data_IF_580537179859
#
_entry.id   IF_580537179859
#
_cell.length_a   1.000
_cell.length_b   1.000
_cell.length_c   1.000
_cell.angle_alpha   90.00
_cell.angle_beta   90.00
_cell.angle_gamma   90.00
#
_symmetry.space_group_name_H-M   'P 1'
#
loop_
_entity.id
_entity.type
_entity.pdbx_description
1 polymer ?
#
# COMPACT_ATOMS: atom_id res chain seq x y z
N UNK A 1 6.61 -4.28 -12.50
CA UNK A 1 6.78 -3.76 -11.04
C UNK A 1 6.81 -4.07 -10.11
N UNK A 2 7.90 -3.84 -9.59
CA UNK A 2 8.18 -3.86 -7.70
C UNK A 2 8.90 -2.69 -7.05
N UNK A 3 8.88 -2.94 -6.06
CA UNK A 3 9.39 -1.54 -5.39
C UNK A 3 11.07 -1.46 -5.66
N UNK A 4 11.52 -2.71 -5.88
CA UNK A 4 13.06 -2.97 -6.46
C UNK A 4 12.80 -4.39 -6.21
N UNK A 5 14.56 -4.77 -7.02
CA UNK A 5 14.43 -6.16 -6.63
C UNK A 5 15.89 -6.19 -5.49
N UNK A 6 15.56 -6.43 -4.80
CA UNK A 6 16.55 -6.71 -3.41
C UNK A 6 16.94 -7.66 -3.22
N UNK A 7 18.21 -7.78 -2.90
CA UNK A 7 18.99 -9.16 -2.71
C UNK A 7 19.67 -9.35 -1.22
N UNK A 8 19.54 -7.87 -0.52
CA UNK A 8 20.54 -8.00 1.21
C UNK A 8 19.56 -6.93 1.66
N UNK A 9 19.85 -7.33 2.85
CA UNK A 9 19.13 -6.45 4.51
C UNK A 9 20.55 -6.13 5.15
N UNK A 10 21.09 -4.83 5.15
CA UNK A 10 21.93 -4.44 5.99
C UNK A 10 21.43 -3.77 7.61
N UNK A 11 21.24 -4.38 8.47
CA UNK A 11 20.76 -4.17 9.66
C UNK A 11 21.65 -3.38 10.93
N UNK A 12 21.37 -2.37 11.53
CA UNK A 12 21.91 -1.55 12.83
C UNK A 12 21.68 -2.60 13.90
N UNK A 13 22.35 -2.91 14.85
CA UNK A 13 21.84 -3.68 15.93
C UNK A 13 21.33 -3.15 16.93
N UNK A 14 22.30 -1.84 17.56
CA UNK A 14 22.06 -1.16 18.98
C UNK A 14 20.88 -0.19 18.36
N UNK A 15 19.51 -0.43 19.23
CA UNK A 15 18.06 0.23 18.95
C UNK A 15 17.45 0.01 17.47
N UNK A 16 17.54 -1.34 16.98
CA UNK A 16 17.19 -1.50 15.94
C UNK A 16 16.54 -3.18 15.99
N UNK A 17 17.71 -4.15 16.64
CA UNK A 17 17.63 -5.51 16.92
C UNK A 17 17.48 -5.72 18.00
N UNK A 18 18.70 -4.95 18.69
CA UNK A 18 19.12 -5.25 20.18
C UNK A 18 18.54 -3.43 21.37
N UNK A 19 17.31 -4.23 22.47
CA UNK A 19 17.09 -2.85 22.79
C UNK A 19 17.99 -2.66 24.57
N UNK A 20 17.79 -2.14 25.15
CA UNK A 20 18.22 -1.71 26.41
C UNK A 20 17.19 -0.72 26.81
N UNK A 21 17.21 -1.37 28.69
CA UNK A 21 16.27 -0.84 29.37
C UNK A 21 16.36 0.44 30.05
N UNK A 22 16.25 1.84 29.80
CA UNK A 22 16.92 2.47 30.27
C UNK A 22 16.33 2.99 31.63
N UNK A 23 15.27 2.51 31.97
CA UNK A 23 14.65 2.49 33.41
C UNK A 23 15.32 1.96 34.59
N UNK A 24 16.34 1.04 34.06
CA UNK A 24 17.32 0.23 34.91
C UNK A 24 18.41 0.76 34.93
N UNK A 25 19.15 2.50 34.84
CA UNK A 25 19.95 3.44 35.11
C UNK A 25 19.13 4.15 36.37
N UNK A 26 19.85 3.82 37.32
CA UNK A 26 19.44 5.02 38.33
C UNK A 26 20.69 6.24 38.20
N UNK A 27 22.05 5.65 37.60
CA UNK A 27 22.85 6.76 38.18
C UNK A 27 23.18 7.85 37.48
N UNK A 28 23.10 8.02 36.01
CA UNK A 28 23.51 8.93 35.39
C UNK A 28 21.35 8.55 34.26
N UNK A 29 21.02 10.10 33.71
CA UNK A 29 20.35 9.96 32.92
C UNK A 29 20.14 9.66 31.79
N UNK A 30 19.30 9.27 30.83
CA UNK A 30 19.18 8.65 29.65
C UNK A 30 20.05 9.71 28.59
N UNK A 31 19.73 11.21 28.95
CA UNK A 31 20.64 12.39 27.94
C UNK A 31 22.09 12.30 28.09
N UNK A 32 22.61 12.48 29.34
CA UNK A 32 23.76 12.03 29.99
C UNK A 32 24.43 10.81 28.82
N UNK A 33 23.89 9.64 29.49
CA UNK A 33 24.23 8.58 28.80
C UNK A 33 25.16 8.86 26.79
N UNK A 34 23.91 9.14 26.50
CA UNK A 34 23.31 9.46 25.16
C UNK A 34 24.44 10.55 24.49
N UNK A 35 24.21 11.63 25.36
CA UNK A 35 25.32 12.08 24.82
C UNK A 35 26.92 12.26 24.86
N UNK A 36 27.31 11.13 25.61
CA UNK A 36 28.66 10.60 25.80
C UNK A 36 29.14 9.53 24.74
N UNK A 37 28.08 8.78 24.57
CA UNK A 37 27.84 7.50 23.44
C UNK A 37 27.72 8.78 21.95
N UNK A 38 27.54 9.94 22.12
CA UNK A 38 27.92 10.57 20.76
C UNK A 38 28.96 11.59 20.34
N UNK A 39 29.95 11.41 21.42
CA UNK A 39 31.26 11.56 21.30
C UNK A 39 32.25 11.55 20.75
N UNK A 40 33.00 12.37 20.34
CA UNK A 40 33.84 11.46 19.74
C UNK A 40 35.21 11.35 20.21
N UNK A 41 35.28 10.64 21.69
CA UNK A 41 35.84 9.92 22.35
C UNK A 41 35.37 9.10 22.22
N UNK A 42 33.56 8.63 22.32
CA UNK A 42 33.08 7.27 21.93
C UNK A 42 33.69 6.52 20.52
N UNK A 43 33.39 7.68 19.45
CA UNK A 43 33.50 7.19 18.28
C UNK A 43 35.02 7.05 17.82
N UNK A 44 35.80 7.23 18.47
CA UNK A 44 37.48 6.58 18.53
C UNK A 44 37.94 5.30 19.25
N UNK A 45 36.56 5.18 20.30
CA UNK A 45 36.72 4.17 21.07
C UNK A 45 35.87 2.88 19.89
N UNK A 46 34.87 3.18 19.70
CA UNK A 46 34.04 2.21 18.45
C UNK A 46 35.22 1.98 17.68
N UNK A 47 35.75 2.70 17.04
CA UNK A 47 37.21 2.32 15.61
C UNK A 47 38.02 1.52 16.47
N UNK A 48 37.96 1.15 17.27
CA UNK A 48 39.64 0.69 18.29
C UNK A 48 40.99 1.61 18.08
N UNK A 49 40.38 2.82 17.93
CA UNK A 49 41.77 3.62 18.48
C UNK A 49 42.46 4.11 19.60
N UNK A 50 41.04 3.98 20.57
CA UNK A 50 41.88 4.04 21.62
C UNK A 50 41.17 2.72 22.75
N UNK A 51 41.93 2.21 23.50
CA UNK A 51 41.34 1.15 24.94
C UNK A 51 40.35 1.47 25.74
N UNK A 52 39.64 1.31 26.11
CA UNK A 52 38.05 0.89 27.00
C UNK A 52 38.62 1.92 28.42
N UNK A 53 40.03 1.72 28.70
CA UNK A 53 40.39 2.18 29.88
C UNK A 53 40.67 3.70 29.43
N UNK A 54 40.60 4.37 27.92
CA UNK A 54 41.37 5.25 27.98
C UNK A 54 40.01 6.41 27.31
N UNK A 55 39.29 6.02 26.75
CA UNK A 55 37.70 6.28 26.61
C UNK A 55 37.28 6.57 27.71
N UNK A 56 36.89 5.76 28.60
CA UNK A 56 35.92 5.96 30.42
C UNK A 56 36.92 6.93 30.66
N UNK A 57 37.88 6.69 30.98
CA UNK A 57 38.73 8.06 31.43
C UNK A 57 38.48 9.32 31.37
N UNK A 58 38.58 9.66 29.65
CA UNK A 58 38.35 10.56 29.01
C UNK A 58 36.89 11.23 28.87
N UNK A 59 35.79 10.51 28.93
CA UNK A 59 34.42 10.17 29.13
C UNK A 59 34.51 11.07 30.35
N UNK A 60 35.07 10.58 31.78
CA UNK A 60 34.37 10.85 32.89
C UNK A 60 35.28 12.37 33.07
N UNK A 61 36.14 12.70 32.90
CA UNK A 61 36.74 13.79 32.74
C UNK A 61 36.26 14.83 32.11
N UNK A 62 35.75 14.89 30.60
CA UNK A 62 35.41 15.33 29.78
C UNK A 62 33.74 16.14 30.38
N UNK A 63 33.05 15.15 30.58
CA UNK A 63 31.70 15.04 30.82
C UNK A 63 31.23 14.96 32.77
N UNK A 64 32.16 14.86 33.62
CA UNK A 64 32.36 15.42 34.79
C UNK A 64 31.37 14.22 35.59
N UNK A 65 31.46 12.71 35.40
CA UNK A 65 31.12 11.87 35.71
C UNK A 65 32.00 11.05 36.73
N UNK A 66 31.43 10.76 37.67
CA UNK A 66 32.24 9.61 38.60
C UNK A 66 32.25 8.50 37.56
N UNK A 67 33.79 8.07 38.10
CA UNK A 67 33.74 6.21 37.33
C UNK A 67 33.02 5.58 37.65
N UNK A 68 32.73 4.79 38.70
CA UNK A 68 32.07 3.69 38.94
C UNK A 68 31.20 4.26 38.54
N UNK A 69 30.05 5.11 38.68
CA UNK A 69 29.03 5.60 38.56
C UNK A 69 28.95 5.76 37.04
N UNK A 70 29.47 5.74 36.02
CA UNK A 70 29.76 5.59 34.58
C UNK A 70 29.92 4.30 34.19
N UNK A 71 30.53 3.20 34.79
CA UNK A 71 30.73 1.84 34.61
C UNK A 71 29.30 1.08 35.14
N UNK A 72 28.93 1.44 35.93
CA UNK A 72 27.29 0.93 36.37
C UNK A 72 26.43 0.95 35.38
N UNK A 73 26.46 2.50 34.82
CA UNK A 73 25.27 2.97 33.60
C UNK A 73 25.47 1.60 32.55
N UNK A 74 27.13 1.68 32.25
CA UNK A 74 27.09 0.53 31.13
C UNK A 74 27.07 -0.74 31.39
N UNK A 75 27.67 -1.34 32.32
CA UNK A 75 27.26 -2.80 32.90
C UNK A 75 26.43 -2.77 33.14
N UNK A 76 24.90 -1.74 33.04
CA UNK A 76 23.37 -1.88 33.40
C UNK A 76 22.80 -1.91 32.34
N UNK A 77 23.61 -1.25 31.31
CA UNK A 77 22.85 -0.82 30.00
C UNK A 77 22.90 -2.59 29.33
N UNK A 78 24.24 -2.90 29.25
CA UNK A 78 24.27 -4.11 28.75
C UNK A 78 24.00 -5.52 29.42
N UNK A 79 23.14 -5.86 30.71
CA UNK A 79 22.76 -6.41 30.95
C UNK A 79 21.40 -7.09 30.37
N UNK A 80 20.79 -5.23 31.23
CA UNK A 80 19.47 -5.24 30.31
C UNK A 80 19.02 -5.23 28.71
N UNK A 81 19.92 -5.78 27.67
CA UNK A 81 19.84 -6.11 26.35
C UNK A 81 19.34 -6.92 25.88
N UNK A 82 18.19 -6.66 25.43
CA UNK A 82 17.06 -8.33 24.71
C UNK A 82 16.81 -7.76 23.51
N UNK A 83 16.45 -8.83 22.85
CA UNK A 83 16.35 -8.72 21.46
C UNK A 83 15.11 -8.73 20.74
N UNK A 84 15.02 -8.21 19.83
CA UNK A 84 13.32 -7.23 18.69
C UNK A 84 13.24 -9.04 18.20
N UNK A 85 12.60 -9.60 19.21
CA UNK A 85 12.17 -11.20 18.36
C UNK A 85 11.74 -10.76 17.23
N UNK A 86 9.76 -9.86 17.79
CA UNK A 86 9.18 -9.60 16.31
C UNK A 86 10.48 -9.72 14.99
N UNK A 87 10.92 -8.09 15.24
CA UNK A 87 12.32 -8.18 13.78
C UNK A 87 12.54 -9.50 13.46
N UNK A 88 13.53 -10.05 14.38
CA UNK A 88 13.92 -11.42 14.30
C UNK A 88 13.27 -12.59 13.70
N UNK A 89 12.02 -12.53 13.76
CA UNK A 89 11.28 -13.67 14.07
C UNK A 89 10.67 -13.35 12.06
N UNK A 90 10.56 -11.88 11.52
CA UNK A 90 10.00 -11.46 10.34
C UNK A 90 11.57 -11.67 9.68
N UNK A 91 12.27 -11.32 10.19
CA UNK A 91 13.87 -11.65 9.19
C UNK A 91 13.58 -13.24 8.63
N UNK A 92 13.37 -13.81 9.95
CA UNK A 92 13.84 -15.39 9.57
C UNK A 92 12.97 -15.37 8.33
N UNK A 93 11.77 -15.30 8.45
CA UNK A 93 10.55 -15.44 7.19
C UNK A 93 10.98 -14.88 6.23
N UNK A 94 11.59 -13.75 6.08
CA UNK A 94 12.01 -13.44 4.54
C UNK A 94 12.99 -14.08 3.67
N UNK A 95 13.57 -14.72 4.76
CA UNK A 95 14.97 -15.57 4.32
C UNK A 95 14.05 -16.82 4.06
N UNK A 96 13.45 -17.33 4.53
CA UNK A 96 13.00 -18.87 4.48
C UNK A 96 12.08 -18.54 3.09
N UNK A 97 11.23 -17.66 2.92
CA UNK A 97 10.69 -16.98 1.58
C UNK A 97 11.70 -16.81 0.65
N UNK A 98 13.08 -15.99 0.72
CA UNK A 98 14.00 -15.93 -0.06
C UNK A 98 15.49 -16.40 0.43
N UNK A 99 15.39 -17.67 -0.12
CA UNK A 99 16.84 -18.17 0.25
C UNK A 99 18.29 -17.55 -0.12
N UNK A 100 17.91 -17.18 -1.12
CA UNK A 100 19.61 -15.66 -1.47
C UNK A 100 19.24 -14.13 -1.04
N UNK A 101 18.14 -14.46 -0.22
CA UNK A 101 18.37 -12.79 0.82
C UNK A 101 19.31 -13.10 1.65
N UNK A 102 20.61 -12.31 1.47
CA UNK A 102 21.98 -11.98 2.27
C UNK A 102 21.25 -10.95 3.48
N UNK A 103 21.45 -11.31 4.66
CA UNK A 103 21.31 -10.32 6.21
C UNK A 103 22.62 -10.02 6.86
N UNK A 104 22.91 -8.58 6.54
CA UNK A 104 24.66 -8.54 7.44
C UNK A 104 23.89 -7.52 8.33
N UNK A 105 25.00 -7.64 9.61
CA UNK A 105 25.08 -6.68 10.48
C UNK A 105 26.09 -5.48 10.06
N UNK A 106 25.67 -4.06 10.06
CA UNK A 106 26.55 -3.47 10.10
C UNK A 106 26.20 -2.38 11.25
N UNK A 107 26.95 -2.61 12.20
CA UNK A 107 27.13 -1.52 13.34
C UNK A 107 28.50 -1.00 14.16
N UNK A 108 27.63 0.32 15.01
CA UNK A 108 28.90 1.22 15.10
C UNK A 108 28.93 0.00 16.80
N UNK A 109 30.45 -0.37 17.09
CA UNK A 109 30.42 -1.14 18.45
C UNK A 109 31.78 -1.35 18.59
N UNK A 110 32.11 -0.93 20.35
CA UNK A 110 33.82 -1.08 20.33
C UNK A 110 34.01 -2.87 20.38
N UNK A 111 35.27 -2.83 20.57
CA UNK A 111 35.61 -4.16 20.59
C UNK A 111 35.15 -5.54 21.04
N UNK A 112 35.48 -4.90 23.18
CA UNK A 112 35.22 -5.73 24.18
C UNK A 112 33.46 -5.62 24.26
N UNK A 113 33.02 -4.56 23.50
CA UNK A 113 31.14 -5.16 23.51
C UNK A 113 30.83 -5.54 22.64
N UNK A 114 31.64 -6.05 21.76
CA UNK A 114 30.88 -7.02 20.40
C UNK A 114 31.47 -7.68 20.91
N UNK A 115 32.68 -8.40 21.81
CA UNK A 115 33.30 -9.85 22.10
C UNK A 115 31.76 -10.05 23.03
N UNK A 116 31.26 -9.19 23.68
CA UNK A 116 30.47 -9.97 25.13
C UNK A 116 29.10 -9.64 24.15
N UNK A 117 28.42 -9.25 23.30
CA UNK A 117 27.50 -9.05 22.39
C UNK A 117 27.36 -10.35 21.70
N UNK A 118 28.17 -11.13 20.72
CA UNK A 118 28.51 -11.80 19.83
C UNK A 118 27.87 -13.11 20.06
N UNK A 119 27.71 -13.68 21.67
CA UNK A 119 26.55 -14.84 21.34
C UNK A 119 25.28 -15.01 21.42
N UNK A 120 24.74 -13.25 21.94
CA UNK A 120 23.29 -13.05 21.64
C UNK A 120 22.90 -12.69 20.17
N UNK A 121 23.82 -12.01 19.69
CA UNK A 121 23.69 -11.83 18.06
C UNK A 121 23.84 -12.97 17.19
N UNK A 122 24.65 -14.06 17.37
CA UNK A 122 25.02 -15.79 16.71
C UNK A 122 23.07 -16.27 17.22
N UNK A 123 23.15 -16.09 18.57
CA UNK A 123 21.60 -16.87 18.64
C UNK A 123 20.19 -16.06 18.15
N UNK A 124 20.61 -15.00 17.53
CA UNK A 124 19.57 -14.23 16.73
C UNK A 124 19.11 -15.51 14.98
N UNK A 125 20.02 -16.00 14.51
CA UNK A 125 20.64 -16.65 13.73
C UNK A 125 20.06 -16.39 12.47
N UNK A 126 20.03 -15.09 12.41
CA UNK A 126 19.91 -14.14 11.10
C UNK A 126 21.17 -14.01 10.10
N UNK A 127 21.93 -13.88 10.58
CA UNK A 127 23.13 -12.77 9.69
C UNK A 127 24.23 -14.25 8.93
N UNK A 128 24.29 -13.66 7.70
CA UNK A 128 25.13 -13.95 7.29
C UNK A 128 26.55 -14.00 7.28
N UNK A 129 26.71 -12.48 7.45
CA UNK A 129 27.88 -11.57 7.92
C UNK A 129 28.09 -10.57 8.54
N UNK A 130 28.79 -9.68 9.66
CA UNK A 130 28.82 -8.98 10.72
C UNK A 130 29.94 -7.63 10.48
N UNK A 131 29.56 -6.56 10.18
CA UNK A 131 30.73 -5.66 10.16
C UNK A 131 30.13 -5.00 11.28
N UNK A 132 31.46 -4.99 12.08
CA UNK A 132 31.71 -4.59 13.30
C UNK A 132 32.82 -2.82 13.52
N UNK A 133 32.53 -1.92 13.74
CA UNK A 133 33.72 -0.14 13.53
C UNK A 133 34.92 -1.11 14.32
N UNK A 134 34.86 -1.79 15.23
CA UNK A 134 36.08 -1.94 16.15
C UNK A 134 36.58 -2.75 15.17
N UNK A 135 36.46 -3.64 14.26
CA UNK A 135 36.90 -4.59 12.91
C UNK A 135 37.59 -4.28 11.92
N UNK A 136 36.76 -3.01 11.89
CA UNK A 136 36.82 -2.15 10.83
C UNK A 136 37.83 -0.71 10.37
N UNK A 137 37.96 -0.36 11.68
CA UNK A 137 37.83 1.09 11.63
C UNK A 137 37.52 2.07 11.25
N UNK A 138 36.53 1.74 10.61
CA UNK A 138 35.40 2.56 10.12
C UNK A 138 34.11 2.46 10.82
N UNK A 139 33.25 4.16 10.77
CA UNK A 139 32.45 4.03 11.66
C UNK A 139 31.15 4.48 10.88
N UNK A 140 29.35 4.15 11.00
CA UNK A 140 29.09 4.90 10.01
C UNK A 140 28.97 6.38 10.97
N UNK A 141 28.44 7.65 9.98
CA UNK A 141 28.02 7.39 8.95
C UNK A 141 28.98 7.96 8.10
N UNK A 142 30.27 7.61 8.39
CA UNK A 142 31.68 7.97 7.62
C UNK A 142 30.82 7.51 6.43
N UNK A 143 31.19 7.71 5.02
CA UNK A 143 30.54 7.13 3.59
C UNK A 143 32.12 6.17 3.63
N UNK A 144 32.90 5.96 4.22
CA UNK A 144 34.42 4.93 4.06
C UNK A 144 33.75 3.21 4.95
N UNK A 145 33.05 3.57 5.55
CA UNK A 145 32.27 2.48 6.26
C UNK A 145 31.30 1.52 5.30
N UNK A 146 30.62 1.88 4.74
CA UNK A 146 29.72 1.73 3.80
C UNK A 146 30.24 1.09 2.45
N UNK A 147 31.39 2.08 2.18
CA UNK A 147 32.29 1.82 0.72
C UNK A 147 32.58 0.41 1.32
N UNK A 148 33.40 0.20 1.90
CA UNK A 148 34.34 -0.86 2.30
C UNK A 148 33.42 -2.41 2.68
N UNK A 149 31.82 -2.08 3.27
CA UNK A 149 31.04 -2.76 3.61
C UNK A 149 30.60 -3.80 2.12
N UNK A 150 30.05 -2.48 1.03
CA UNK A 150 29.94 -3.38 -0.29
C UNK A 150 31.31 -3.80 -0.90
N UNK A 151 32.30 -3.53 -1.08
CA UNK A 151 33.39 -4.17 -1.34
C UNK A 151 34.00 -5.31 -0.77
N UNK A 152 34.18 -5.59 0.74
CA UNK A 152 34.05 -7.00 1.20
C UNK A 152 32.98 -7.90 0.93
N UNK A 153 31.34 -7.17 1.28
CA UNK A 153 30.28 -8.16 1.32
C UNK A 153 30.34 -8.57 -0.57
N UNK A 154 30.60 -7.79 -1.16
CA UNK A 154 30.28 -7.74 -2.86
C UNK A 154 29.10 -7.89 -3.15
N UNK A 155 28.24 -6.38 -1.70
CA UNK A 155 27.17 -6.27 -2.20
C UNK A 155 26.54 -4.96 -3.24
N UNK A 156 25.76 -5.26 -3.93
CA UNK A 156 25.24 -3.62 -4.99
C UNK A 156 24.38 -2.93 -4.01
N UNK A 157 24.63 -1.62 -3.91
CA UNK A 157 24.06 -0.50 -3.19
C UNK A 157 22.62 -0.42 -3.76
N UNK A 158 21.87 -0.51 -4.66
CA UNK A 158 21.08 -0.79 -5.24
C UNK A 158 20.25 -1.87 -5.16
N UNK A 159 20.61 -2.68 -4.93
CA UNK A 159 20.13 -4.27 -4.38
C UNK A 159 20.43 -4.39 -2.56
N UNK A 160 20.23 -3.32 -1.79
CA UNK A 160 20.59 -3.60 -0.38
C UNK A 160 19.45 -2.66 0.11
N UNK A 161 18.74 -3.22 0.86
CA UNK A 161 18.32 -2.11 1.97
C UNK A 161 18.90 -2.00 3.28
N UNK A 162 19.25 -1.04 3.23
CA UNK A 162 19.69 -0.48 4.96
C UNK A 162 18.92 0.08 6.15
N UNK A 163 18.66 -0.80 7.46
CA UNK A 163 18.10 -0.47 8.42
C UNK A 163 18.91 0.15 9.73
N UNK A 164 17.83 1.52 10.16
CA UNK A 164 18.95 2.26 11.16
C UNK A 164 18.01 3.34 11.99
N UNK A 165 18.50 3.35 13.04
CA UNK A 165 17.96 3.84 14.10
C UNK A 165 18.17 5.69 13.82
N UNK A 166 19.21 5.50 13.38
CA UNK A 166 19.80 7.64 13.68
C UNK A 166 19.53 7.59 11.75
N UNK A 167 19.27 8.34 11.55
CA UNK A 167 18.92 9.63 10.47
C UNK A 167 20.20 9.75 9.65
N UNK A 168 21.30 10.14 10.50
CA UNK A 168 22.44 10.41 9.70
C UNK A 168 22.93 9.42 8.96
N UNK A 169 22.74 8.03 9.63
CA UNK A 169 23.49 6.84 8.71
C UNK A 169 22.41 6.78 7.90
N UNK A 170 21.29 6.70 8.02
CA UNK A 170 20.21 6.35 6.95
C UNK A 170 20.21 7.34 5.79
N UNK A 171 20.73 8.59 5.72
CA UNK A 171 20.78 9.45 4.46
C UNK A 171 21.87 9.12 3.82
N UNK A 172 22.85 9.09 4.95
CA UNK A 172 24.49 8.47 3.93
C UNK A 172 24.51 7.47 3.33
N UNK A 173 23.59 6.59 3.62
CA UNK A 173 23.50 5.37 3.15
C UNK A 173 22.21 5.71 1.68
N UNK A 174 21.47 6.21 2.00
CA UNK A 174 20.58 6.50 0.66
C UNK A 174 20.97 7.52 -0.24
N UNK A 175 21.71 7.94 -0.13
CA UNK A 175 23.30 8.86 -0.69
C UNK A 175 23.90 8.41 -1.92
N UNK A 176 24.07 7.20 -0.90
CA UNK A 176 24.88 5.95 -1.97
C UNK A 176 24.39 4.55 -2.69
N UNK A 177 22.77 5.15 -2.83
CA UNK A 177 22.16 4.09 -3.49
C UNK A 177 21.45 2.94 -3.18
N UNK A 178 21.64 3.09 -1.57
CA UNK A 178 20.67 1.88 -0.58
C UNK A 178 19.44 2.17 -0.86
N UNK A 179 18.82 1.58 -0.55
CA UNK A 179 16.75 1.76 -0.27
C UNK A 179 17.29 1.54 1.17
N UNK A 180 16.86 2.77 1.71
CA UNK A 180 17.28 3.29 3.15
C UNK A 180 16.01 2.83 4.06
N UNK A 181 15.96 2.58 4.86
CA UNK A 181 14.60 2.80 6.49
C UNK A 181 14.94 3.34 7.46
N UNK A 182 14.58 4.78 8.08
CA UNK A 182 14.50 5.29 9.48
C UNK A 182 13.97 4.40 10.27
N UNK A 183 14.51 3.35 11.10
CA UNK A 183 13.87 2.73 11.90
C UNK A 183 13.60 3.38 12.93
N UNK A 184 11.59 3.28 13.33
CA UNK A 184 10.97 4.14 14.53
C UNK A 184 10.40 3.38 15.27
N UNK A 185 9.86 2.47 15.19
CA UNK A 185 9.16 1.15 15.59
C UNK A 185 9.23 0.16 15.16
N UNK A 186 8.77 -1.01 15.37
CA UNK A 186 8.72 -2.75 14.82
C UNK A 186 7.80 -2.53 13.89
N UNK A 187 6.38 -2.52 13.92
CA UNK A 187 5.62 -2.59 13.22
C UNK A 187 5.47 -2.11 11.90
N UNK A 188 5.59 -0.62 12.02
CA UNK A 188 5.96 0.29 10.85
C UNK A 188 7.00 -0.75 9.76
N UNK A 189 8.56 -1.30 10.82
CA UNK A 189 9.90 -1.46 10.23
C UNK A 189 9.50 -2.80 9.36
N UNK A 190 8.55 -4.07 9.75
CA UNK A 190 8.37 -4.98 9.39
C UNK A 190 7.37 -4.92 8.41
N UNK A 191 6.35 -3.98 8.52
CA UNK A 191 5.32 -3.60 7.16
C UNK A 191 6.21 -3.03 5.98
N UNK A 192 7.18 -2.46 6.10
CA UNK A 192 8.10 -1.81 5.68
C UNK A 192 8.76 -2.98 4.58
N UNK A 193 9.75 -3.85 5.16
CA UNK A 193 10.46 -5.01 4.87
C UNK A 193 9.66 -5.98 4.00
N UNK A 194 8.11 -6.15 4.37
CA UNK A 194 7.54 -7.29 3.51
C UNK A 194 7.00 -6.66 2.47
N UNK A 195 7.06 -5.38 1.82
CA UNK A 195 6.77 -4.59 1.06
C UNK A 195 8.12 -4.26 -0.32
N UNK A 196 9.14 -4.25 1.10
CA UNK A 196 10.01 -4.35 0.02
C UNK A 196 10.98 -5.88 -0.38
N UNK A 197 10.51 -6.91 0.63
CA UNK A 197 11.02 -8.42 0.10
C UNK A 197 10.56 -9.37 -0.43
N UNK A 198 8.45 -9.05 -0.29
CA UNK A 198 7.50 -9.96 -0.09
C UNK A 198 7.48 -9.24 -1.40
N UNK A 199 6.60 -10.70 -2.10
CA UNK A 199 5.73 -10.35 -3.50
C UNK A 199 3.95 -9.80 -3.47
N UNK A 200 4.13 -8.57 -3.63
CA UNK A 200 2.43 -7.76 -3.32
C UNK A 200 1.31 -8.61 -4.04
N UNK A 201 1.07 -9.21 -5.21
CA UNK A 201 0.45 -10.16 -5.79
C UNK A 201 0.06 -11.07 -5.32
N UNK A 202 0.55 -11.93 -4.95
CA UNK A 202 0.98 -13.33 -4.43
C UNK A 202 -0.02 -13.06 -2.49
N UNK A 203 0.89 -11.94 -2.52
CA UNK A 203 0.33 -11.04 -0.33
C UNK A 203 -1.35 -10.80 -0.52
N UNK A 204 -1.47 -10.07 -1.76
CA UNK A 204 -3.22 -9.72 -1.47
C UNK A 204 -4.11 -10.79 -2.04
N UNK A 205 -3.26 -11.91 -3.23
CA UNK A 205 -4.32 -12.59 -3.37
C UNK A 205 -4.43 -13.77 -2.44
N UNK A 206 -3.74 -14.36 -1.29
CA UNK A 206 -3.53 -15.01 -0.46
C UNK A 206 -4.49 -14.49 0.59
N UNK A 207 -4.61 -12.91 0.50
CA UNK A 207 -5.82 -11.94 1.73
C UNK A 207 -7.24 -12.13 1.09
N UNK A 208 -6.72 -11.94 0.13
CA UNK A 208 -8.61 -12.26 -0.94
C UNK A 208 -9.44 -13.90 -0.57
N UNK A 209 -7.99 -14.93 -0.68
CA UNK A 209 -8.24 -16.09 -0.83
C UNK A 209 -9.11 -16.70 0.80
N UNK A 210 -8.07 -16.03 2.08
CA UNK A 210 -8.03 -16.45 3.05
C UNK A 210 -9.66 -15.80 3.71
N UNK A 211 -10.41 -14.70 2.91
CA UNK A 211 -11.07 -13.97 3.55
C UNK A 211 -12.77 -13.97 2.29
N UNK A 212 -12.53 -15.06 1.74
CA UNK A 212 -13.38 -15.66 0.86
C UNK A 212 -14.67 -15.78 1.05
N UNK A 213 -16.18 -15.15 0.10
CA UNK A 213 -17.54 -15.18 0.92
C UNK A 213 -17.50 -14.11 1.73
N UNK A 214 -16.43 -13.40 2.73
CA UNK A 214 -16.79 -12.65 3.82
C UNK A 214 -16.16 -11.15 3.30
N UNK A 215 -16.24 -11.01 1.80
CA UNK A 215 -15.56 -9.64 1.40
C UNK A 215 -16.69 -8.71 1.27
N UNK A 216 -17.27 -8.56 1.95
CA UNK A 216 -18.38 -7.56 1.99
C UNK A 216 -18.16 -6.41 2.25
N UNK A 217 -18.53 -4.73 2.25
CA UNK A 217 -18.49 -3.77 2.63
C UNK A 217 -18.69 -3.72 4.11
N UNK A 218 -17.79 -2.95 4.62
CA UNK A 218 -18.76 -2.25 6.21
C UNK A 218 -19.12 -0.85 5.93
N UNK A 219 -19.57 -0.45 6.89
CA UNK A 219 -20.11 1.32 6.95
C UNK A 219 -18.71 2.01 8.39
N UNK A 220 -19.10 3.23 7.87
CA UNK A 220 -18.38 3.93 9.18
C UNK A 220 -19.19 4.03 10.59
N UNK A 221 -20.09 3.37 10.71
CA UNK A 221 -20.79 2.52 12.26
C UNK A 221 -20.11 1.22 12.29
N UNK A 222 -19.55 0.73 11.59
CA UNK A 222 -19.11 -0.95 11.49
C UNK A 222 -19.86 -2.03 11.33
N UNK A 223 -21.11 -1.71 10.81
CA UNK A 223 -21.70 -2.84 10.27
C UNK A 223 -21.74 -3.02 9.22
N UNK A 224 -21.57 -4.62 8.83
CA UNK A 224 -20.78 -5.09 7.67
C UNK A 224 -22.84 -5.06 6.99
N UNK A 225 -22.03 -4.67 5.51
CA UNK A 225 -23.23 -4.44 4.87
C UNK A 225 -23.08 -5.59 3.24
N UNK A 226 -23.76 -6.48 3.34
CA UNK A 226 -23.87 -7.51 2.41
C UNK A 226 -24.58 -6.49 0.84
N UNK A 227 -23.99 -6.95 0.11
CA UNK A 227 -24.23 -5.80 -1.27
C UNK A 227 -23.33 -6.53 -2.67
N UNK A 228 -24.53 -7.32 -3.60
CA UNK A 228 -24.22 -7.27 -4.71
C UNK A 228 -22.89 -6.53 -5.84
N UNK A 229 -23.34 -4.95 -5.50
CA UNK A 229 -21.84 -4.28 -6.30
C UNK A 229 -20.72 -4.68 -5.89
N UNK A 230 -20.00 -4.46 -4.83
CA UNK A 230 -19.05 -4.66 -3.84
C UNK A 230 -18.48 -6.05 -4.52
N UNK A 231 -19.06 -7.14 -4.86
CA UNK A 231 -19.27 -8.30 -4.96
C UNK A 231 -18.68 -8.45 -6.45
N UNK A 232 -19.43 -8.02 -7.34
CA UNK A 232 -19.73 -7.82 -8.72
C UNK A 232 -18.18 -7.24 -8.98
N UNK A 233 -17.65 -6.36 -8.10
CA UNK A 233 -16.46 -5.29 -8.62
C UNK A 233 -14.96 -6.14 -8.32
N UNK A 234 -15.19 -7.18 -7.06
CA UNK A 234 -14.26 -7.88 -6.89
C UNK A 234 -14.07 -9.19 -7.43
N UNK A 235 -15.15 -9.40 -8.60
CA UNK A 235 -15.62 -10.92 -9.44
C UNK A 235 -14.95 -10.34 -10.84
N UNK A 236 -14.99 -8.64 -11.39
CA UNK A 236 -14.56 -7.88 -12.00
C UNK A 236 -13.09 -7.89 -12.07
N UNK A 237 -12.12 -7.35 -11.01
CA UNK A 237 -11.28 -7.17 -11.11
C UNK A 237 -9.87 -8.77 -10.91
N UNK A 238 -10.81 -9.43 -10.03
CA UNK A 238 -10.21 -11.66 -9.73
C UNK A 238 -10.40 -12.59 -10.81
N UNK A 239 -11.98 -11.87 -11.63
CA UNK A 239 -11.96 -13.39 -12.14
C UNK A 239 -12.56 -14.50 -11.60
N UNK A 240 -12.28 -14.69 -10.39
CA UNK A 240 -12.41 -15.64 -9.11
C UNK A 240 -14.07 -15.46 -8.69
N UNK A 241 -14.78 -16.71 -8.90
CA UNK A 241 -16.44 -16.41 -8.31
C UNK A 241 -16.44 -17.43 -6.68
N UNK A 242 -15.20 -17.67 -6.85
CA UNK A 242 -15.03 -18.62 -5.38
C UNK A 242 -15.04 -17.52 -4.44
N UNK A 243 -14.40 -16.33 -4.47
CA UNK A 243 -14.14 -14.93 -3.39
C UNK A 243 -15.60 -14.16 -3.06
N UNK A 244 -16.49 -14.61 -4.07
CA UNK A 244 -17.62 -13.58 -3.87
C UNK A 244 -18.86 -14.27 -3.91
N UNK A 245 -20.18 -13.73 -2.90
CA UNK A 245 -21.09 -14.39 -2.85
C UNK A 245 -22.49 -12.82 -3.00
N UNK A 246 -23.18 -13.68 -3.94
CA UNK A 246 -23.94 -12.94 -5.20
C UNK A 246 -25.33 -13.32 -4.86
N UNK A 247 -26.18 -12.51 -4.81
CA UNK A 247 -27.88 -12.70 -4.83
C UNK A 247 -28.56 -12.05 -5.73
N UNK A 248 -29.42 -13.47 -6.57
CA UNK A 248 -29.85 -12.79 -8.05
C UNK A 248 -31.50 -12.74 -7.77
N UNK A 249 -32.44 -12.35 -7.75
CA UNK A 249 -33.95 -12.68 -7.27
C UNK A 249 -34.63 -12.10 -9.29
N UNK A 250 -33.84 -11.67 -10.11
CA UNK A 250 -34.21 -11.62 -11.19
C UNK A 250 -33.54 -10.82 -12.11
N UNK A 251 -34.06 -10.26 -13.77
CA UNK A 251 -33.22 -10.25 -14.81
C UNK A 251 -32.21 -8.61 -14.77
N UNK A 252 -32.91 -8.07 -13.59
CA UNK A 252 -31.94 -7.18 -13.10
C UNK A 252 -31.70 -7.13 -11.66
N UNK A 253 -31.10 -5.93 -11.02
CA UNK A 253 -30.07 -6.10 -10.07
C UNK A 253 -29.88 -5.47 -8.97
N UNK A 254 -30.34 -5.78 -7.82
CA UNK A 254 -30.60 -4.82 -6.78
C UNK A 254 -28.61 -4.52 -6.02
N UNK A 255 -28.19 -3.47 -5.57
CA UNK A 255 -27.20 -2.64 -5.13
C UNK A 255 -27.12 -3.75 -3.88
N UNK A 256 -28.29 -3.87 -3.07
CA UNK A 256 -28.38 -5.00 -1.95
C UNK A 256 -28.45 -6.61 -1.83
N UNK A 257 -28.17 -7.42 -0.81
CA UNK A 257 -28.20 -8.74 -0.43
C UNK A 257 -28.95 -8.60 0.45
N UNK A 258 -29.77 -9.50 0.60
CA UNK A 258 -31.28 -9.16 1.75
C UNK A 258 -31.67 -8.12 1.81
N UNK A 259 -32.34 -7.76 3.49
CA UNK A 259 -32.63 -6.59 3.77
C UNK A 259 -31.76 -5.73 3.93
N UNK A 260 -32.24 -4.18 3.57
CA UNK A 260 -30.93 -2.78 3.64
C UNK A 260 -30.57 -3.01 4.93
N UNK A 261 -29.73 -2.49 5.93
CA UNK A 261 -29.40 -2.13 6.92
C UNK A 261 -30.16 -1.15 7.54
N UNK A 262 -30.87 -0.21 6.56
CA UNK A 262 -31.49 0.82 7.21
C UNK A 262 -33.15 0.45 7.16
N UNK A 263 -34.19 -0.40 8.26
CA UNK A 263 -34.95 -1.12 7.93
C UNK A 263 -36.51 -0.41 7.81
N UNK A 264 -36.49 0.78 7.45
CA UNK A 264 -37.41 1.21 6.74
C UNK A 264 -37.54 2.04 5.46
N UNK A 265 -36.88 1.34 4.55
CA UNK A 265 -36.75 1.75 3.29
C UNK A 265 -36.53 0.77 2.30
N UNK A 266 -37.62 0.23 1.29
CA UNK A 266 -37.64 -0.64 -0.13
C UNK A 266 -36.47 -0.15 -0.96
N UNK A 267 -35.24 0.01 -1.32
CA UNK A 267 -34.65 -0.06 -2.62
C UNK A 267 -34.94 -1.13 -3.84
N UNK A 268 -34.83 -0.16 -4.27
CA UNK A 268 -35.26 -1.16 -5.91
C UNK A 268 -34.14 -1.46 -6.38
N UNK A 269 -34.11 -2.38 -7.85
CA UNK A 269 -33.27 -2.80 -8.64
C UNK A 269 -32.42 -1.30 -9.35
N UNK A 270 -31.51 -0.96 -9.49
CA UNK A 270 -30.74 -0.04 -10.10
C UNK A 270 -29.97 -0.65 -11.22
N UNK A 271 -29.43 0.61 -12.22
CA UNK A 271 -28.89 0.65 -13.29
C UNK A 271 -27.64 0.37 -13.23
N UNK A 272 -26.71 0.89 -12.14
CA UNK A 272 -25.51 0.62 -11.88
C UNK A 272 -25.68 -1.06 -11.37
N UNK A 273 -25.68 -1.60 -10.85
CA UNK A 273 -25.92 -2.91 -10.12
C UNK A 273 -25.74 -3.85 -11.24
N UNK A 274 -27.05 -3.50 -12.23
CA UNK A 274 -27.66 -4.34 -13.23
C UNK A 274 -26.09 -4.03 -14.63
N UNK A 275 -25.96 -2.74 -14.75
CA UNK A 275 -25.06 -2.95 -15.45
C UNK A 275 -23.47 -3.15 -15.58
N UNK A 276 -23.41 -3.54 -14.42
CA UNK A 276 -21.99 -4.10 -13.72
C UNK A 276 -22.31 -5.70 -13.64
N UNK A 277 -23.23 -6.38 -13.35
CA UNK A 277 -23.79 -7.54 -13.73
C UNK A 277 -23.91 -8.24 -14.77
N UNK A 278 -24.11 -7.48 -15.91
CA UNK A 278 -24.05 -8.06 -16.92
C UNK A 278 -23.08 -7.66 -18.03
N UNK A 279 -21.84 -6.96 -17.42
CA UNK A 279 -20.74 -6.95 -18.11
C UNK A 279 -19.77 -7.97 -17.31
N UNK A 280 -20.28 -8.76 -16.58
CA UNK A 280 -19.24 -9.53 -15.13
C UNK A 280 -19.39 -11.18 -15.14
N UNK A 281 -20.47 -10.98 -15.15
CA UNK A 281 -21.26 -12.36 -15.14
C UNK A 281 -21.45 -13.59 -16.59
N UNK A 282 -20.88 -14.31 -16.51
CA UNK A 282 -20.83 -15.31 -17.63
C UNK A 282 -22.02 -16.43 -17.63
N UNK A 283 -22.84 -15.82 -17.00
CA UNK A 283 -24.25 -16.80 -17.10
C UNK A 283 -25.61 -16.39 -17.06
N UNK A 284 -25.46 -15.08 -17.90
CA UNK A 284 -26.67 -13.88 -18.31
C UNK A 284 -27.16 -14.42 -19.88
N UNK A 285 -28.81 -14.72 -19.80
CA UNK A 285 -28.61 -15.08 -21.07
C UNK A 285 -29.55 -13.99 -21.66
N UNK A 286 -29.60 -14.01 -23.24
CA UNK A 286 -29.74 -12.84 -24.20
C UNK A 286 -31.37 -12.56 -23.78
N UNK A 287 -32.21 -13.20 -23.46
CA UNK A 287 -33.00 -12.62 -22.72
C UNK A 287 -33.24 -11.37 -21.62
N UNK A 288 -32.51 -12.09 -20.87
CA UNK A 288 -32.05 -11.21 -19.37
C UNK A 288 -31.54 -9.88 -19.81
N UNK A 289 -30.77 -10.06 -20.61
CA UNK A 289 -29.46 -8.91 -21.03
C UNK A 289 -30.76 -7.68 -22.08
N UNK A 290 -31.24 -8.37 -22.67
CA UNK A 290 -32.32 -8.04 -23.48
C UNK A 290 -33.48 -6.87 -22.35
N UNK A 291 -33.78 -7.77 -21.53
CA UNK A 291 -34.78 -6.88 -20.84
C UNK A 291 -34.06 -6.00 -19.83
N UNK A 292 -32.64 -6.14 -19.56
CA UNK A 292 -32.11 -5.10 -18.74
C UNK A 292 -31.64 -3.96 -19.49
N UNK A 293 -31.50 -3.80 -20.84
CA UNK A 293 -31.39 -2.73 -21.54
C UNK A 293 -32.93 -2.31 -21.73
N UNK A 294 -34.06 -2.80 -22.06
CA UNK A 294 -35.64 -2.33 -21.89
C UNK A 294 -35.65 -1.39 -20.60
N UNK A 295 -35.73 -2.05 -19.62
CA UNK A 295 -35.86 -1.70 -18.21
C UNK A 295 -34.79 0.09 -18.22
N UNK A 296 -32.88 -0.33 -18.63
CA UNK A 296 -32.78 0.99 -18.44
C UNK A 296 -33.51 1.97 -19.42
N UNK A 297 -33.37 1.56 -20.44
CA UNK A 297 -33.88 2.85 -21.87
C UNK A 297 -35.51 2.78 -20.91
N UNK A 298 -36.14 2.90 -20.57
CA UNK A 298 -37.40 3.06 -20.23
C UNK A 298 -37.70 3.83 -18.63
N UNK A 299 -35.86 3.89 -18.46
CA UNK A 299 -35.94 4.97 -16.73
C UNK A 299 -34.76 5.97 -17.04
N UNK A 300 -35.44 6.92 -18.14
CA UNK A 300 -34.14 7.83 -18.69
C UNK A 300 -34.83 9.14 -18.15
N UNK A 301 -33.84 9.89 -17.82
CA UNK A 301 -34.28 11.72 -17.67
C UNK A 301 -34.52 12.54 -18.94
N UNK A 302 -34.99 13.75 -18.74
CA UNK A 302 -35.42 14.41 -20.28
C UNK A 302 -34.20 14.81 -21.30
N UNK A 303 -32.87 14.41 -20.27
CA UNK A 303 -31.84 14.69 -21.28
C UNK A 303 -31.47 13.07 -22.00
N UNK A 304 -32.43 12.22 -21.77
CA UNK A 304 -32.03 11.07 -22.42
C UNK A 304 -30.66 9.74 -21.89
N UNK A 305 -30.36 10.70 -20.56
CA UNK A 305 -29.38 10.36 -19.28
C UNK A 305 -30.60 8.87 -18.42
N UNK A 306 -29.83 7.68 -18.09
CA UNK A 306 -30.30 6.69 -17.31
C UNK A 306 -30.06 7.12 -15.66
N UNK A 307 -31.37 6.52 -15.31
CA UNK A 307 -31.58 7.03 -13.57
C UNK A 307 -31.18 5.72 -13.37
N UNK A 308 -30.26 6.11 -11.67
CA UNK A 308 -30.22 4.87 -10.85
C UNK A 308 -31.05 4.10 -10.82
N UNK A 309 -31.98 4.14 -9.92
CA UNK A 309 -33.21 3.22 -10.06
C UNK A 309 -34.39 3.00 -10.75
N UNK A 310 -34.64 2.21 -11.55
CA UNK A 310 -35.56 1.12 -12.30
C UNK A 310 -36.44 1.15 -11.55
N UNK A 311 -37.02 2.71 -11.26
CA UNK A 311 -38.10 3.20 -11.15
C UNK A 311 -38.37 4.60 -11.23
N UNK A 312 -39.33 4.91 -11.71
CA UNK A 312 -40.00 6.11 -12.28
C UNK A 312 -40.13 7.23 -10.80
N UNK A 313 -40.92 7.17 -9.78
CA UNK A 313 -41.26 7.78 -8.44
C UNK A 313 -39.62 8.37 -7.73
N UNK A 314 -38.33 7.93 -7.89
CA UNK A 314 -37.51 8.07 -7.42
C UNK A 314 -36.44 8.70 -8.99
N UNK A 315 -36.40 9.67 -9.51
CA UNK A 315 -35.56 9.87 -10.40
C UNK A 315 -34.17 10.48 -9.81
N UNK A 316 -33.18 9.68 -9.65
CA UNK A 316 -31.85 9.79 -9.19
C UNK A 316 -30.70 9.92 -10.21
N UNK A 317 -30.47 10.94 -10.56
CA UNK A 317 -29.27 11.25 -11.13
C UNK A 317 -27.72 10.80 -10.63
N UNK A 318 -27.09 10.65 -11.58
CA UNK A 318 -25.31 10.15 -10.83
C UNK A 318 -24.70 9.69 -12.34
N UNK A 319 -23.51 11.19 -12.06
CA UNK A 319 -23.08 10.64 -13.89
C UNK A 319 -21.48 9.82 -13.78
N UNK A 320 -21.44 9.12 -12.88
CA UNK A 320 -20.56 7.61 -12.11
C UNK A 320 -21.78 6.33 -12.79
N UNK A 321 -23.33 6.28 -12.38
CA UNK A 321 -23.77 5.36 -12.60
C UNK A 321 -23.90 5.38 -14.47
N UNK A 322 -24.40 7.04 -15.13
CA UNK A 322 -24.34 7.19 -16.04
C UNK A 322 -23.03 6.38 -16.87
N UNK A 323 -22.12 6.83 -16.54
CA UNK A 323 -20.44 6.41 -17.28
C UNK A 323 -20.35 4.72 -16.59
N UNK A 324 -20.79 4.13 -15.67
CA UNK A 324 -20.94 2.19 -15.99
C UNK A 324 -22.30 1.82 -16.80
N UNK A 325 -23.38 2.71 -16.71
CA UNK A 325 -24.48 1.91 -17.93
C UNK A 325 -23.81 2.32 -19.27
N UNK A 326 -23.25 3.28 -19.73
CA UNK A 326 -22.70 3.70 -20.91
C UNK A 326 -21.78 2.53 -21.22
N UNK A 327 -20.63 2.32 -19.93
CA UNK A 327 -19.64 1.27 -20.34
C UNK A 327 -20.36 -0.59 -20.66
N UNK A 328 -21.27 -0.47 -20.02
CA UNK A 328 -22.17 -1.31 -20.26
C UNK A 328 -23.07 -1.29 -21.68
N UNK A 329 -23.36 -0.59 -22.04
CA UNK A 329 -23.95 -0.02 -23.31
C UNK A 329 -22.85 -0.54 -24.63
N UNK A 330 -22.22 -0.20 -24.73
CA UNK A 330 -21.13 -0.16 -25.91
C UNK A 330 -20.58 -1.44 -25.92
N UNK A 331 -20.45 -2.37 -24.70
CA UNK A 331 -20.08 -3.44 -25.20
C UNK A 331 -20.92 -4.40 -25.78
N UNK A 332 -22.22 -4.53 -25.46
CA UNK A 332 -23.66 -5.05 -26.04
C UNK A 332 -23.70 -4.27 -27.38
N UNK A 333 -24.21 -3.35 -27.62
CA UNK A 333 -24.83 -3.03 -28.67
C UNK A 333 -24.06 -2.87 -29.73
N UNK A 334 -23.14 -2.21 -29.78
CA UNK A 334 -21.43 -1.59 -30.84
C UNK A 334 -22.30 -0.29 -31.38
N UNK A 335 -23.50 0.16 -30.95
CA UNK A 335 -24.10 1.29 -31.66
C UNK A 335 -24.84 2.45 -30.99
N UNK A 336 -24.91 2.14 -29.58
CA UNK A 336 -25.19 3.21 -28.35
C UNK A 336 -24.60 3.62 -27.80
N UNK A 337 -23.32 4.63 -28.94
CA UNK A 337 -22.87 5.63 -28.52
C UNK A 337 -23.94 6.65 -28.67
N UNK A 338 -25.09 7.14 -27.80
CA UNK A 338 -25.92 8.40 -28.29
C UNK A 338 -24.44 9.62 -27.61
N UNK A 339 -24.67 10.57 -29.33
CA UNK A 339 -23.68 11.64 -28.88
C UNK A 339 -24.07 12.35 -27.86
N UNK A 340 -25.03 12.75 -27.17
CA UNK A 340 -25.40 13.37 -26.14
C UNK A 340 -24.89 13.00 -24.70
N UNK A 341 -24.67 11.49 -24.93
CA UNK A 341 -24.06 11.12 -23.62
C UNK A 341 -22.57 11.62 -24.05
N UNK A 342 -21.87 11.18 -24.83
CA UNK A 342 -20.71 11.69 -25.06
C UNK A 342 -20.38 13.10 -24.76
N UNK A 343 -21.03 13.80 -25.38
CA UNK A 343 -20.81 15.62 -24.79
C UNK A 343 -20.93 16.04 -23.67
N UNK A 344 -22.03 14.93 -23.03
CA UNK A 344 -22.24 15.44 -21.31
C UNK A 344 -21.02 14.94 -20.95
N UNK A 345 -20.38 14.17 -21.21
CA UNK A 345 -19.31 13.19 -20.53
C UNK A 345 -17.75 14.71 -21.08
N UNK A 346 -17.34 14.73 -22.16
CA UNK A 346 -16.76 15.84 -22.32
C UNK A 346 -17.22 17.11 -21.76
N UNK A 347 -18.23 17.47 -21.53
CA UNK A 347 -18.45 18.60 -20.51
C UNK A 347 -17.76 18.51 -18.75
N UNK A 348 -17.80 17.51 -18.42
CA UNK A 348 -18.10 16.88 -17.09
C UNK A 348 -16.27 17.18 -17.19
N UNK A 349 -15.36 16.30 -18.00
CA UNK A 349 -14.08 16.04 -18.19
C UNK A 349 -13.47 18.12 -18.55
N UNK A 350 -13.99 19.05 -19.28
CA UNK A 350 -13.75 19.76 -19.60
C UNK A 350 -14.04 20.76 -18.52
N UNK A 351 -15.03 20.91 -17.97
CA UNK A 351 -15.18 21.55 -16.75
C UNK A 351 -14.61 21.12 -15.26
N UNK A 352 -13.83 20.24 -15.58
CA UNK A 352 -13.76 19.38 -13.66
C UNK A 352 -14.71 18.89 -13.26
N UNK A 353 -16.00 19.43 -13.52
CA UNK A 353 -16.82 18.87 -12.46
C UNK A 353 -17.53 17.73 -12.01
N UNK A 354 -16.50 16.51 -12.50
CA UNK A 354 -16.68 15.44 -11.71
C UNK A 354 -16.09 15.56 -10.67
N UNK A 355 -15.14 16.39 -10.37
CA UNK A 355 -14.30 16.47 -9.24
C UNK A 355 -15.16 16.47 -8.06
N UNK A 356 -16.09 17.17 -7.98
CA UNK A 356 -17.23 17.55 -6.70
C UNK A 356 -17.79 15.89 -6.13
N UNK A 357 -17.37 15.45 -7.27
CA UNK A 357 -17.98 13.23 -6.76
C UNK A 357 -19.36 13.30 -7.12
N UNK A 358 -20.10 12.40 -6.78
CA UNK A 358 -21.72 12.61 -6.24
C UNK A 358 -22.52 12.31 -5.37
N UNK A 359 -23.70 12.23 -5.42
CA UNK A 359 -24.38 11.40 -3.80
C UNK A 359 -23.99 10.54 -3.40
N UNK A 360 -23.29 9.31 -4.37
CA UNK A 360 -23.16 8.24 -4.16
C UNK A 360 -21.74 7.72 -3.87
N UNK A 361 -21.21 8.75 -5.08
CA UNK A 361 -19.54 8.50 -5.26
C UNK A 361 -18.48 9.31 -4.65
N UNK A 362 -17.71 10.05 -3.69
CA UNK A 362 -17.00 11.10 -3.45
C UNK A 362 -15.76 10.70 -3.74
N UNK A 363 -15.06 9.94 -4.41
CA UNK A 363 -13.92 10.06 -5.20
C UNK A 363 -13.99 9.66 -6.85
N UNK A 364 -13.85 11.17 -6.97
CA UNK A 364 -13.64 11.41 -8.46
C UNK A 364 -13.13 10.47 -9.84
N UNK A 365 -12.45 9.39 -8.72
CA UNK A 365 -11.53 8.60 -9.62
C UNK A 365 -12.44 8.08 -10.53
N UNK A 366 -13.35 7.09 -9.88
CA UNK A 366 -14.49 6.71 -10.82
C UNK A 366 -15.29 6.81 -11.87
N UNK A 367 -15.54 7.82 -11.98
CA UNK A 367 -15.46 8.77 -13.60
C UNK A 367 -14.34 8.46 -14.33
N UNK A 368 -13.39 8.63 -13.89
CA UNK A 368 -12.58 8.25 -14.92
C UNK A 368 -11.94 7.31 -15.19
N UNK A 369 -12.15 6.07 -14.42
CA UNK A 369 -11.92 4.70 -14.33
C UNK A 369 -13.00 4.15 -15.21
N UNK A 370 -14.19 4.43 -15.04
CA UNK A 370 -15.49 4.09 -15.93
C UNK A 370 -14.78 4.15 -17.63
N UNK A 371 -15.12 5.21 -17.65
CA UNK A 371 -14.46 6.26 -19.18
C UNK A 371 -13.82 5.37 -19.65
N UNK A 372 -12.47 5.32 -18.57
CA UNK A 372 -11.19 4.61 -19.30
C UNK A 372 -11.52 3.33 -20.36
N UNK A 373 -12.61 2.45 -19.32
CA UNK A 373 -12.89 0.84 -20.05
C UNK A 373 -13.02 0.90 -21.36
N UNK A 374 -13.81 2.58 -21.64
CA UNK A 374 -14.65 2.55 -23.15
C UNK A 374 -13.60 3.23 -24.16
N UNK A 375 -13.03 4.14 -23.62
CA UNK A 375 -12.17 4.64 -24.15
C UNK A 375 -11.14 4.01 -24.87
N UNK A 376 -10.57 2.68 -24.16
CA UNK A 376 -9.47 1.74 -24.09
C UNK A 376 -10.09 0.45 -24.93
N UNK A 377 -11.08 -0.12 -25.02
CA UNK A 377 -11.76 -0.84 -25.61
C UNK A 377 -12.03 -0.32 -27.03
N UNK A 378 -12.37 0.63 -27.69
CA UNK A 378 -13.06 1.46 -28.69
C UNK A 378 -11.51 2.51 -28.90
N UNK A 379 -10.34 1.89 -28.98
CA UNK A 379 -9.46 3.00 -29.06
C UNK A 379 -9.47 3.88 -30.57
N UNK A 380 -10.23 3.01 -31.76
CA UNK A 380 -9.77 3.55 -32.90
C UNK A 380 -11.42 4.26 -33.12
N UNK A 381 -12.74 4.21 -32.20
CA UNK A 381 -14.17 5.07 -32.26
C UNK A 381 -13.47 6.76 -32.42
N UNK A 382 -13.77 7.29 -33.48
CA UNK A 382 -13.48 8.81 -33.82
C UNK A 382 -15.09 9.56 -32.87
N UNK A 383 -15.74 9.13 -32.51
CA UNK A 383 -17.05 9.71 -31.54
C UNK A 383 -16.47 9.53 -30.36
N UNK A 384 -15.73 8.98 -29.70
CA UNK A 384 -14.94 8.65 -28.66
C UNK A 384 -13.54 9.75 -28.45
N UNK A 385 -13.27 10.29 -29.48
CA UNK A 385 -11.51 10.79 -30.01
C UNK A 385 -11.32 12.09 -28.58
N UNK A 386 -13.00 12.89 -28.45
CA UNK A 386 -12.48 13.91 -27.77
C UNK A 386 -12.49 14.00 -26.54
N UNK A 387 -13.71 12.53 -25.95
CA UNK A 387 -13.49 12.39 -24.61
C UNK A 387 -12.08 11.31 -24.43
N UNK A 388 -11.55 10.67 -25.28
CA UNK A 388 -10.46 10.06 -24.94
C UNK A 388 -9.44 11.18 -24.30
N UNK A 389 -9.04 12.29 -25.34
CA UNK A 389 -8.23 13.16 -25.30
C UNK A 389 -8.11 13.62 -23.98
N UNK A 390 -9.58 14.62 -24.12
CA UNK A 390 -9.91 15.02 -22.24
C UNK A 390 -9.35 13.92 -21.34
N UNK A 391 -10.23 12.65 -21.28
CA UNK A 391 -9.66 11.60 -20.38
C UNK A 391 -8.22 11.46 -19.99
N UNK A 392 -7.50 10.96 -21.11
CA UNK A 392 -6.11 11.26 -21.26
C UNK A 392 -5.17 12.10 -20.07
N UNK A 393 -5.65 13.29 -20.50
CA UNK A 393 -5.21 14.81 -20.19
C UNK A 393 -5.38 14.98 -18.76
N UNK A 394 -6.28 13.99 -18.17
CA UNK A 394 -7.32 14.09 -16.71
C UNK A 394 -6.60 13.42 -15.93
N UNK A 395 -6.50 12.01 -16.25
CA UNK A 395 -5.64 10.65 -15.91
C UNK A 395 -3.85 11.46 -15.67
N UNK A 396 -3.24 11.91 -16.46
CA UNK A 396 -2.18 12.48 -16.50
C UNK A 396 -1.90 13.77 -15.51
N UNK A 397 -2.41 14.68 -15.54
CA UNK A 397 -2.77 15.81 -14.25
C UNK A 397 -2.49 15.39 -13.03
N UNK A 398 -3.57 13.85 -12.91
CA UNK A 398 -4.24 13.19 -11.68
C UNK A 398 -2.99 12.24 -11.07
N UNK A 399 -2.12 11.79 -11.75
CA UNK A 399 -1.10 10.94 -11.70
C UNK A 399 -0.15 11.28 -10.34
N UNK A 400 -0.57 10.23 -9.39
CA UNK A 400 0.00 10.39 -8.14
C UNK A 400 -0.08 11.59 -7.10
N UNK A 401 -1.12 12.32 -7.47
CA UNK A 401 -1.92 13.93 -6.88
C UNK A 401 -2.36 13.71 -5.45
N UNK A 402 -2.23 12.97 -5.18
CA UNK A 402 -2.19 12.07 -3.84
C UNK A 402 -1.80 10.78 -3.49
N UNK A 403 -1.86 10.84 -2.18
CA UNK A 403 -1.45 9.18 -1.19
C UNK A 403 -2.58 8.24 -1.18
N UNK A 404 -3.86 8.72 -1.44
CA UNK A 404 -5.23 7.93 -1.33
C UNK A 404 -5.17 6.41 -2.18
N UNK A 405 -5.07 5.63 -1.51
CA UNK A 405 -4.92 4.31 -2.23
C UNK A 405 -5.53 4.01 -2.91
N UNK A 406 -7.11 4.60 -2.65
CA UNK A 406 -8.34 3.64 -3.98
C UNK A 406 -8.09 4.47 -5.00
N UNK A 407 -8.10 5.28 -5.12
CA UNK A 407 -7.85 7.31 -6.32
C UNK A 407 -5.96 6.14 -7.19
N UNK A 408 -5.84 6.25 -6.54
CA UNK A 408 -4.17 5.58 -6.62
C UNK A 408 -4.73 3.66 -8.12
N UNK A 409 -5.55 3.02 -7.30
CA UNK A 409 -5.84 1.77 -8.12
C UNK A 409 -6.74 2.23 -9.02
N UNK A 410 -7.92 2.72 -9.00
CA UNK A 410 -8.29 3.65 -10.26
C UNK A 410 -7.64 4.27 -11.02
N UNK A 411 -7.19 5.72 -10.79
CA UNK A 411 -6.34 5.81 -11.71
C UNK A 411 -5.36 4.93 -12.26
N UNK A 412 -4.30 4.38 -11.44
CA UNK A 412 -3.68 3.29 -12.45
C UNK A 412 -4.32 1.86 -13.27
N UNK A 413 -5.45 1.46 -12.84
CA UNK A 413 -6.15 1.03 -14.14
C UNK A 413 -6.85 1.48 -15.35
N UNK A 414 -7.03 3.00 -14.69
CA UNK A 414 -7.81 4.09 -16.29
C UNK A 414 -6.27 4.17 -17.06
N UNK A 415 -5.34 4.06 -16.60
CA UNK A 415 -4.44 4.74 -17.41
C UNK A 415 -4.14 3.44 -17.84
N UNK A 416 -3.73 2.60 -17.49
CA UNK A 416 -3.59 0.97 -18.04
C UNK A 416 -4.75 0.85 -18.92
N UNK A 417 -5.44 1.05 -19.26
CA UNK A 417 -7.25 0.69 -19.89
C UNK A 417 -6.54 2.05 -21.33
N UNK A 418 -5.88 3.20 -21.27
CA UNK A 418 -5.65 4.03 -22.13
C UNK A 418 -3.80 3.48 -22.51
N UNK A 419 -3.13 3.14 -22.03
CA UNK A 419 -1.61 2.43 -22.40
C UNK A 419 -1.25 3.70 -22.29
N UNK A 420 -1.20 4.16 -20.67
CA UNK A 420 -0.70 5.26 -20.46
C UNK A 420 0.23 4.38 -19.03
N UNK A 421 1.34 4.89 -18.88
CA UNK A 421 2.44 4.54 -18.02
C UNK A 421 2.18 5.00 -16.53
N UNK A 422 1.81 4.71 -15.45
CA UNK A 422 1.89 5.31 -14.05
C UNK A 422 2.31 5.16 -12.89
N UNK A 423 3.83 5.17 -12.86
CA UNK A 423 4.70 4.44 -11.95
C UNK A 423 4.37 5.28 -10.53
N UNK A 424 3.92 6.59 -10.68
CA UNK A 424 3.91 7.30 -8.89
C UNK A 424 2.51 6.28 -8.01
N UNK A 425 1.61 5.77 -8.90
CA UNK A 425 0.31 5.66 -8.74
C UNK A 425 0.39 4.16 -7.52
N UNK A 426 1.03 3.26 -8.80
CA UNK A 426 2.14 1.58 -8.44
C UNK A 426 2.45 1.87 -7.58
N UNK A 427 3.73 3.34 -7.20
CA UNK A 427 4.34 3.21 -6.34
C UNK A 427 3.48 3.27 -4.54
N UNK A 428 2.54 4.20 -4.87
CA UNK A 428 1.74 4.37 -3.91
C UNK A 428 1.07 2.91 -3.36
N UNK A 429 0.75 1.96 -4.29
CA UNK A 429 -0.28 0.82 -3.87
C UNK A 429 0.81 -0.02 -2.86
N UNK A 430 2.27 0.09 -4.03
CA UNK A 430 3.42 -0.97 -3.35
C UNK A 430 3.99 -0.65 -1.94
N UNK A 431 3.99 0.57 -1.74
CA UNK A 431 4.42 1.27 -0.38
C UNK A 431 3.21 1.22 1.11
N UNK A 432 2.05 0.83 0.60
CA UNK A 432 0.91 0.90 1.47
C UNK A 432 0.17 -0.68 1.66
N UNK A 433 0.71 -1.45 1.26
CA UNK A 433 -0.28 -2.89 1.44
C UNK A 433 0.43 -3.35 2.67
N UNK A 434 -0.57 -3.81 3.56
CA UNK A 434 -0.81 -4.00 5.23
C UNK A 434 -0.12 -5.09 5.23
N UNK A 435 0.56 -5.49 6.46
CA UNK A 435 1.06 -6.72 6.73
C UNK A 435 0.49 -8.17 6.17
N UNK A 436 -1.46 -8.22 6.68
CA UNK A 436 -2.23 -9.18 6.32
C UNK A 436 -2.40 -9.32 4.90
N UNK A 437 -1.38 -8.45 3.98
CA UNK A 437 -1.08 -8.58 2.27
C UNK A 437 -2.33 -7.60 1.54
N UNK A 438 -3.39 -7.39 2.59
CA UNK A 438 -4.68 -6.69 1.45
C UNK A 438 -3.88 -5.19 1.61
N UNK A 439 -5.57 -4.52 1.30
CA UNK A 439 -4.80 -3.31 1.26
C UNK A 439 -5.86 -2.48 2.59
N UNK A 440 -5.81 -1.25 3.38
CA UNK A 440 -6.02 -0.77 4.00
C UNK A 440 -8.06 -0.22 3.28
N UNK A 441 -8.73 -0.21 4.51
CA UNK A 441 -10.18 0.37 3.96
C UNK A 441 -10.27 1.32 3.17
N UNK A 442 -10.82 1.20 2.30
CA UNK A 442 -11.09 3.35 2.03
C UNK A 442 -12.93 3.01 1.74
N UNK A 443 -13.39 4.17 1.82
CA UNK A 443 -14.66 4.67 1.43
C UNK A 443 -14.47 4.55 -0.21
N UNK A 444 -15.79 3.71 -0.39
CA UNK A 444 -15.39 3.69 -1.43
C UNK A 444 -16.83 4.52 -2.30
N UNK A 445 -18.15 4.28 -1.53
CA UNK A 445 -19.19 5.37 -1.68
C UNK A 445 -19.66 5.63 -0.42
N UNK A 446 -20.93 6.35 -0.53
CA UNK A 446 -21.94 7.22 0.72
C UNK A 446 -23.32 6.56 0.39
N UNK A 447 -24.13 6.28 1.35
CA UNK A 447 -25.67 6.44 1.35
C UNK A 447 -25.64 7.76 0.55
N UNK A 448 -26.83 7.93 0.22
CA UNK A 448 -27.40 9.51 -0.93
C UNK A 448 -28.20 10.06 0.64
N UNK A 449 -28.81 9.59 1.20
CA UNK A 449 -29.08 10.98 2.03
C UNK A 449 -28.80 10.86 3.41
N UNK A 450 -28.40 9.71 4.06
CA UNK A 450 -27.41 9.28 5.31
C UNK A 450 -26.08 9.71 4.98
N UNK A 451 -25.34 10.20 5.96
CA UNK A 451 -24.00 10.78 6.49
C UNK A 451 -23.33 9.28 6.21
N UNK A 452 -23.50 8.13 6.11
CA UNK A 452 -22.81 6.78 5.83
C UNK A 452 -22.31 6.70 5.67
N UNK A 453 -20.93 6.22 5.33
CA UNK A 453 -19.75 5.74 4.30
C UNK A 453 -19.82 4.25 4.26
N UNK A 454 -19.72 3.84 2.92
CA UNK A 454 -19.14 2.55 2.98
C UNK A 454 -18.16 2.09 2.18
N UNK A 455 -17.13 1.08 3.01
CA UNK A 455 -15.56 0.91 2.44
C UNK A 455 -15.86 -0.58 2.10
N UNK A 456 -14.62 -1.00 2.01
CA UNK A 456 -14.53 -2.21 1.47
C UNK A 456 -12.76 -2.48 1.60
N UNK A 457 -12.11 -3.54 2.19
CA UNK A 457 -10.96 -4.02 2.10
C UNK A 457 -10.55 -5.13 1.01
N UNK A 458 -11.79 -5.48 0.66
CA UNK A 458 -11.91 -6.53 -0.63
C UNK A 458 -11.95 -5.88 -2.00
N UNK A 459 -12.68 -4.92 -2.04
CA UNK A 459 -12.67 -3.77 -3.78
C UNK A 459 -11.47 -3.64 -3.99
N UNK A 460 -10.49 -2.91 -2.87
CA UNK A 460 -9.74 -2.33 -2.54
C UNK A 460 -8.36 -2.76 -3.07
N UNK A 461 -8.20 -4.06 -2.29
CA UNK A 461 -7.30 -5.55 -2.70
C UNK A 461 -7.11 -6.05 -3.67
N UNK A 462 -8.99 -6.31 -4.72
CA UNK A 462 -9.01 -6.80 -5.56
C UNK A 462 -7.91 -5.43 -7.09
N UNK A 463 -8.64 -4.65 -6.57
CA UNK A 463 -7.91 -3.27 -7.75
C UNK A 463 -6.59 -3.49 -7.40
N UNK A 464 -6.06 -3.00 -6.53
CA UNK A 464 -4.77 -3.17 -6.06
C UNK A 464 -3.53 -4.46 -6.69
N UNK A 465 -4.47 -5.06 -6.54
CA UNK A 465 -3.63 -6.48 -7.02
C UNK A 465 -4.19 -6.42 -8.42
N UNK A 466 -4.93 -6.17 -9.23
CA UNK A 466 -5.29 -6.24 -10.65
C UNK A 466 -4.27 -4.96 -11.44
N UNK A 467 -4.21 -3.58 -10.70
CA UNK A 467 -3.29 -2.79 -11.10
C UNK A 467 -1.95 -3.29 -11.18
N UNK A 468 -1.65 -3.45 -9.74
CA UNK A 468 0.05 -3.72 -9.86
C UNK A 468 0.43 -5.20 -10.75
N UNK A 469 -0.31 -6.03 -10.70
CA UNK A 469 -0.29 -7.06 -11.85
C UNK A 469 -0.03 -6.66 -13.57
N UNK A 470 -1.13 -5.79 -13.71
CA UNK A 470 -0.98 -4.72 -15.17
C UNK A 470 0.11 -4.38 -15.22
N UNK A 471 0.63 -3.45 -14.22
CA UNK A 471 1.81 -2.94 -14.71
C UNK A 471 2.99 -3.53 -14.01
N UNK A 472 3.54 -5.02 -14.42
CA UNK A 472 4.31 -5.54 -14.55
C UNK A 472 4.16 -6.48 -15.90
N UNK A 473 3.05 -6.22 -16.39
CA UNK A 473 2.42 -7.09 -17.56
C UNK A 473 3.27 -6.07 -18.99
N UNK A 474 2.82 -4.70 -18.36
CA UNK A 474 2.91 -3.63 -19.54
C UNK A 474 4.29 -3.21 -19.82
N UNK A 475 5.48 -3.53 -18.92
CA UNK A 475 6.81 -3.26 -18.87
C UNK A 475 7.68 -3.86 -18.08
#
# INVERSE_FOLDING_TARGET
MSLGNFSSLALDVGGVLLFYSASNIKTLTPRQISNALDSPIWHDYERGKISKKICYDRICRQFGFDPNTWIEALDTMRKSLHPNVELIDEIKRLKLANPQLKVVGLSNIPAEDFQQLKPLVDTCGIFDEFYASCLTSQRKPDVACYERFLEDGKISPETCVFVDGRIENVVVAQSLGFRSLHFNDTPSAVTTLRNLFGDPVSRGLDFLSRNAKKLFCETDTGEIQPDNYSQLTILEHTGNRDLVTLEKTGPTWNYFIGEPVFLDTVYPDDSDTTSLAMLVLDDITPEEEAFAVEQILSHLSPDGLPYCWLQTCRPRFCHVICANVFRYFTSVTRSISSPRFTSICAVFLQTEAYLLGTRYYDNPGWFLFLLSDVCGKRSSDKVLSEMRSLLTSQIQDRMGCDRNIFGAALRSLAAQALGIENKRDVKTLLETQQIDGGWERQWLWKYGKEAVKIGSRGVVTAMAVRAIKQAREDG
#
